data_IF_457411889788
#
_entry.id   IF_457411889788
#
_cell.length_a   1.000
_cell.length_b   1.000
_cell.length_c   1.000
_cell.angle_alpha   90.00
_cell.angle_beta   90.00
_cell.angle_gamma   90.00
#
_symmetry.space_group_name_H-M   'P 1'
#
loop_
_entity.id
_entity.type
_entity.pdbx_description
1 polymer ?
#
# COMPACT_ATOMS: atom_id res chain seq x y z
N UNK A 1 15.01 -8.55 -17.41
CA UNK A 1 16.37 -8.17 -17.65
C UNK A 1 16.56 -7.35 -16.48
N UNK A 2 16.16 -6.27 -15.94
CA UNK A 2 16.88 -5.08 -15.21
C UNK A 2 16.22 -5.38 -13.67
N UNK A 3 15.31 -5.76 -13.79
CA UNK A 3 14.50 -5.78 -12.87
C UNK A 3 14.74 -7.47 -11.86
N UNK A 4 15.03 -8.14 -12.30
CA UNK A 4 15.66 -9.66 -12.01
C UNK A 4 16.96 -9.13 -11.17
N UNK A 5 18.03 -8.26 -11.82
CA UNK A 5 19.19 -8.28 -11.40
C UNK A 5 18.36 -7.28 -9.96
N UNK A 6 17.93 -5.78 -9.75
CA UNK A 6 17.74 -5.20 -8.69
C UNK A 6 17.24 -6.28 -7.53
N UNK A 7 15.84 -7.66 -7.93
CA UNK A 7 15.59 -7.77 -7.14
C UNK A 7 16.43 -9.18 -6.38
N UNK A 8 17.28 -9.57 -6.98
CA UNK A 8 18.63 -10.44 -6.63
C UNK A 8 19.52 -9.43 -5.58
N UNK A 9 19.68 -8.06 -5.96
CA UNK A 9 20.56 -7.30 -4.96
C UNK A 9 19.98 -6.85 -3.86
N UNK A 10 18.41 -6.66 -4.11
CA UNK A 10 17.45 -6.50 -2.76
C UNK A 10 17.63 -7.63 -1.49
N UNK A 11 17.48 -8.88 -2.26
CA UNK A 11 18.12 -10.38 -1.34
C UNK A 11 19.45 -10.39 -0.88
N UNK A 12 20.13 -9.67 -1.38
CA UNK A 12 21.40 -9.92 -1.02
C UNK A 12 21.94 -8.77 0.30
N UNK A 13 21.05 -7.79 -0.01
CA UNK A 13 21.02 -6.45 0.55
C UNK A 13 20.07 -5.98 1.77
N UNK A 14 19.09 -7.03 1.60
CA UNK A 14 18.23 -7.35 2.83
C UNK A 14 17.40 -5.76 2.47
N UNK A 15 17.51 -5.57 1.87
CA UNK A 15 16.68 -4.03 1.15
C UNK A 15 14.86 -4.29 0.50
N UNK A 16 14.27 -3.46 1.33
CA UNK A 16 12.46 -3.47 0.27
C UNK A 16 12.94 -2.62 -0.67
N UNK A 17 12.27 -2.94 -2.06
CA UNK A 17 11.42 -2.73 -2.89
C UNK A 17 10.71 -1.86 -2.97
N UNK A 18 10.60 -0.88 -2.99
CA UNK A 18 8.91 -0.01 -3.19
C UNK A 18 8.21 0.21 -4.84
N UNK A 19 7.56 -0.26 -5.31
CA UNK A 19 6.63 -0.50 -6.09
C UNK A 19 5.85 0.36 -6.65
N UNK A 20 5.99 1.81 -7.05
CA UNK A 20 4.94 2.63 -7.71
C UNK A 20 4.49 2.24 -9.18
N UNK A 21 3.55 1.28 -9.20
CA UNK A 21 2.57 0.71 -10.55
C UNK A 21 1.37 0.97 -9.91
N UNK A 22 0.50 0.98 -11.18
CA UNK A 22 -0.35 0.88 -11.48
C UNK A 22 -1.35 -0.81 -11.34
N UNK A 23 -2.30 -0.90 -10.97
CA UNK A 23 -2.78 -2.39 -11.33
C UNK A 23 -2.97 -3.20 -12.36
N UNK A 24 -2.45 -2.67 -13.24
CA UNK A 24 -1.87 -3.49 -14.31
C UNK A 24 -0.62 -4.25 -14.34
N UNK A 25 0.20 -3.64 -13.60
CA UNK A 25 1.66 -3.78 -13.34
C UNK A 25 1.53 -4.96 -12.45
N UNK A 26 0.48 -4.92 -11.34
CA UNK A 26 0.74 -5.89 -10.53
C UNK A 26 0.41 -7.19 -10.75
N UNK A 27 0.33 -7.87 -11.60
CA UNK A 27 0.98 -9.11 -12.33
C UNK A 27 2.05 -9.23 -12.54
N UNK A 28 3.20 -8.84 -13.55
CA UNK A 28 4.51 -8.37 -12.98
C UNK A 28 5.17 -8.59 -11.48
N UNK A 29 4.52 -7.83 -10.48
CA UNK A 29 4.83 -8.22 -8.99
C UNK A 29 4.88 -9.78 -8.86
N UNK A 30 3.56 -9.80 -8.68
CA UNK A 30 3.18 -11.36 -8.51
C UNK A 30 4.50 -12.20 -8.78
N UNK A 31 4.44 -12.02 -10.42
CA UNK A 31 5.90 -12.77 -10.85
C UNK A 31 7.17 -12.65 -10.43
N UNK A 32 7.45 -11.55 -9.93
CA UNK A 32 8.74 -11.25 -9.43
C UNK A 32 9.00 -11.92 -7.86
N UNK A 33 7.80 -11.45 -7.05
CA UNK A 33 7.61 -12.03 -5.72
C UNK A 33 7.68 -13.59 -5.68
N UNK A 34 6.80 -14.32 -6.84
CA UNK A 34 7.83 -16.07 -6.96
C UNK A 34 8.68 -16.09 -7.15
N UNK A 35 9.53 -15.25 -7.64
CA UNK A 35 10.77 -15.85 -8.30
C UNK A 35 11.99 -15.02 -6.93
N UNK A 36 11.60 -14.36 -6.76
CA UNK A 36 12.38 -13.49 -5.27
C UNK A 36 11.56 -13.41 -4.38
N UNK A 37 10.83 -15.12 -3.39
CA UNK A 37 10.03 -14.82 -2.26
C UNK A 37 10.39 -14.54 -1.03
N UNK A 38 12.02 -14.31 -0.90
CA UNK A 38 12.90 -13.81 0.29
C UNK A 38 12.65 -11.82 0.16
N UNK A 39 12.21 -11.35 -0.87
CA UNK A 39 12.46 -10.02 -1.37
C UNK A 39 11.22 -9.59 -0.23
N UNK A 40 11.67 -8.33 -0.02
CA UNK A 40 10.50 -7.40 0.61
C UNK A 40 9.98 -6.49 0.16
N UNK A 41 8.74 -6.35 -0.53
CA UNK A 41 8.42 -5.51 -1.96
C UNK A 41 7.26 -4.88 -0.95
N UNK A 42 6.99 -3.46 -1.46
CA UNK A 42 5.99 -2.69 -0.46
C UNK A 42 5.69 -1.74 -1.52
N UNK A 43 3.84 -2.28 -1.93
CA UNK A 43 3.20 -1.73 -3.19
C UNK A 43 2.63 -0.12 -2.66
N UNK A 44 3.12 0.51 -3.50
CA UNK A 44 2.90 2.05 -3.05
C UNK A 44 1.47 2.28 -3.23
N UNK A 45 0.96 2.94 -2.43
CA UNK A 45 -0.40 4.32 -3.14
C UNK A 45 -1.57 3.08 -2.92
N UNK A 46 -1.52 2.34 -2.66
CA UNK A 46 -2.69 0.79 -3.14
C UNK A 46 -2.33 0.48 -4.37
N UNK A 47 -1.71 0.11 -5.22
CA UNK A 47 -1.05 0.13 -6.53
C UNK A 47 -2.32 0.74 -7.24
N UNK A 48 -2.15 2.24 -6.65
CA UNK A 48 -2.96 3.19 -7.89
C UNK A 48 -4.25 2.92 -8.18
N UNK A 49 -4.89 2.26 -7.19
CA UNK A 49 -6.58 1.73 -7.91
C UNK A 49 -6.96 2.91 -7.31
N UNK A 50 -8.13 3.13 -8.66
CA UNK A 50 -8.99 4.44 -8.43
C UNK A 50 -8.25 5.83 -9.00
N UNK A 51 -7.19 5.98 -9.43
CA UNK A 51 -6.19 6.70 -10.16
C UNK A 51 -7.11 7.68 -11.32
N UNK A 52 -8.04 6.98 -11.88
CA UNK A 52 -8.51 7.22 -13.06
C UNK A 52 -10.23 7.60 -12.28
N UNK A 53 -10.01 7.66 -11.27
CA UNK A 53 -11.70 7.90 -10.09
C UNK A 53 -12.69 6.46 -10.28
N UNK A 54 -12.32 5.48 -10.98
CA UNK A 54 -13.02 4.22 -10.83
C UNK A 54 -12.22 3.30 -10.29
N UNK A 55 -12.45 2.37 -8.80
CA UNK A 55 -11.95 1.49 -8.42
C UNK A 55 -13.22 0.31 -8.75
N UNK A 56 -12.30 -0.42 -9.78
CA UNK A 56 -12.44 -1.98 -10.35
C UNK A 56 -12.90 -3.16 -9.41
N UNK A 57 -12.96 -3.92 -8.71
CA UNK A 57 -13.04 -5.32 -8.06
C UNK A 57 -12.04 -5.99 -8.73
N UNK A 58 -11.62 -5.91 -10.20
CA UNK A 58 -11.10 -7.02 -11.14
C UNK A 58 -9.29 -6.57 -10.37
N UNK A 59 -9.45 -5.10 -9.71
CA UNK A 59 -8.36 -4.33 -9.81
C UNK A 59 -7.35 -4.72 -8.10
N UNK A 60 -8.66 -4.57 -7.38
CA UNK A 60 -8.50 -5.31 -6.16
C UNK A 60 -8.54 -6.21 -5.80
N UNK A 61 -8.94 -7.60 -6.41
CA UNK A 61 -8.53 -8.76 -6.30
C UNK A 61 -7.60 -9.19 -6.75
N UNK A 62 -7.03 -8.42 -7.57
CA UNK A 62 -5.65 -8.48 -8.05
C UNK A 62 -4.44 -8.37 -6.99
N UNK A 63 -4.57 -7.11 -6.41
CA UNK A 63 -3.98 -6.55 -5.04
C UNK A 63 -3.90 -7.80 -3.79
N UNK A 64 -4.97 -7.41 -3.58
CA UNK A 64 -5.32 -8.49 -2.74
C UNK A 64 -4.79 -10.25 -2.70
N UNK A 65 -4.90 -10.44 -3.92
CA UNK A 65 -4.21 -12.03 -4.39
C UNK A 65 -2.63 -12.33 -4.18
N UNK A 66 -2.08 -10.56 -3.94
CA UNK A 66 -0.62 -10.74 -3.84
C UNK A 66 -0.34 -11.09 -2.32
N UNK A 67 -1.45 -11.50 -1.53
CA UNK A 67 -1.52 -11.52 -0.15
C UNK A 67 -0.73 -12.56 0.58
N UNK A 68 -0.85 -13.60 -0.38
CA UNK A 68 -0.15 -15.04 -0.69
C UNK A 68 1.32 -14.44 -0.33
N UNK A 69 1.78 -13.70 -1.08
CA UNK A 69 3.32 -13.36 -0.52
C UNK A 69 3.56 -12.71 0.74
N UNK A 70 4.66 -13.68 1.85
CA UNK A 70 4.52 -12.93 3.41
C UNK A 70 5.29 -11.64 3.07
N UNK A 71 5.81 -11.47 1.92
CA UNK A 71 6.77 -10.04 2.18
C UNK A 71 6.49 -9.20 1.80
N UNK A 72 5.15 -9.31 1.04
CA UNK A 72 4.60 -8.17 0.35
C UNK A 72 4.02 -7.62 0.97
N UNK A 73 4.25 -5.81 1.57
CA UNK A 73 2.75 -5.20 2.25
C UNK A 73 2.80 -4.15 1.28
N UNK A 74 1.84 -3.43 1.99
CA UNK A 74 1.07 -2.20 0.76
C UNK A 74 0.65 -0.96 1.23
N UNK A 75 1.00 0.30 0.84
CA UNK A 75 0.88 1.62 1.65
C UNK A 75 -0.27 1.91 1.07
N UNK A 76 -1.15 2.04 2.11
CA UNK A 76 -2.28 3.14 2.15
C UNK A 76 -1.82 4.88 2.44
N UNK A 77 -1.68 5.20 0.66
CA UNK A 77 -0.97 6.34 0.71
C UNK A 77 -1.62 7.45 -0.49
N UNK A 78 -1.44 8.63 -0.98
CA UNK A 78 -1.45 9.34 -2.21
C UNK A 78 -2.88 9.10 -2.12
N UNK A 79 -4.10 9.06 -1.17
CA UNK A 79 -5.27 9.32 -1.20
C UNK A 79 -5.99 10.63 -1.81
N UNK A 80 -5.46 11.62 -2.10
CA UNK A 80 -5.73 12.59 -2.61
C UNK A 80 -5.99 12.60 -4.20
N UNK A 81 -5.22 11.36 -5.01
CA UNK A 81 -4.81 11.02 -6.49
C UNK A 81 -6.17 9.95 -6.41
N UNK A 82 -6.74 9.41 -5.25
CA UNK A 82 -7.47 7.72 -5.47
C UNK A 82 -9.00 8.45 -5.66
N UNK A 83 -9.84 7.63 -6.15
CA UNK A 83 -11.26 7.96 -6.33
C UNK A 83 -11.50 9.32 -6.52
N UNK A 84 -12.72 9.45 -5.99
CA UNK A 84 -13.84 10.83 -6.31
C UNK A 84 -13.87 11.85 -5.42
N UNK A 85 -14.09 11.08 -4.05
CA UNK A 85 -14.94 12.20 -2.88
C UNK A 85 -13.86 12.31 -2.29
N UNK A 86 -13.13 13.70 -2.68
CA UNK A 86 -12.41 14.47 -1.90
C UNK A 86 -12.72 16.45 -1.48
N UNK A 87 -12.45 16.64 0.15
CA UNK A 87 -11.40 15.73 0.40
C UNK A 87 -12.67 14.73 1.43
N UNK A 88 -12.07 13.42 2.15
CA UNK A 88 -12.92 12.76 3.05
C UNK A 88 -12.49 11.34 2.68
N UNK A 89 -12.11 11.15 1.30
CA UNK A 89 -11.70 9.65 1.19
C UNK A 89 -12.76 8.63 1.08
N UNK A 90 -14.08 8.99 1.83
CA UNK A 90 -14.94 8.31 1.72
C UNK A 90 -15.27 6.46 1.06
N UNK A 91 -14.93 6.85 -0.52
CA UNK A 91 -14.86 5.81 -1.45
C UNK A 91 -13.87 4.74 -1.31
N UNK A 92 -12.69 5.25 -0.88
CA UNK A 92 -11.81 4.20 -1.05
C UNK A 92 -11.69 3.38 0.49
N UNK A 93 -12.74 3.60 1.26
CA UNK A 93 -13.05 2.98 2.54
C UNK A 93 -13.20 1.12 2.33
N UNK A 94 -14.03 1.18 1.56
CA UNK A 94 -14.19 -0.34 1.02
C UNK A 94 -13.00 -1.19 0.06
N UNK A 95 -12.01 -0.39 -0.44
CA UNK A 95 -10.32 -0.74 -0.68
C UNK A 95 -9.99 -0.97 0.11
N UNK A 96 -10.08 -0.11 0.82
CA UNK A 96 -9.27 -0.29 2.78
C UNK A 96 -9.11 -1.17 3.33
N UNK A 97 -10.75 -1.78 3.39
CA UNK A 97 -11.28 -2.58 4.20
C UNK A 97 -10.94 -3.80 3.16
N UNK A 98 -11.00 -4.51 2.14
CA UNK A 98 -10.62 -5.68 1.38
C UNK A 98 -9.08 -5.49 1.73
N UNK A 99 -8.01 -4.75 1.32
CA UNK A 99 -6.79 -5.05 1.15
C UNK A 99 -6.41 -5.54 3.13
N UNK A 100 -6.69 -4.64 4.26
CA UNK A 100 -7.10 -4.69 5.73
C UNK A 100 -7.30 -6.06 5.50
N UNK A 101 -8.35 -6.77 5.31
CA UNK A 101 -8.53 -8.17 5.37
C UNK A 101 -7.62 -9.32 4.99
N UNK A 102 -6.93 -8.63 3.63
CA UNK A 102 -5.80 -9.64 2.96
C UNK A 102 -4.88 -9.91 3.74
N UNK A 103 -4.11 -8.76 4.03
CA UNK A 103 -3.01 -8.75 4.37
C UNK A 103 -2.81 -8.34 6.04
N UNK A 104 -3.60 -7.57 6.63
CA UNK A 104 -3.78 -7.60 8.02
C UNK A 104 -2.56 -6.23 8.55
N UNK A 105 -3.14 -5.90 9.84
CA UNK A 105 -2.50 -4.74 10.22
C UNK A 105 -0.95 -4.48 9.97
N UNK A 106 -0.41 -6.06 9.95
CA UNK A 106 1.26 -6.07 10.03
C UNK A 106 1.90 -6.23 9.15
N UNK A 107 1.18 -5.38 7.47
CA UNK A 107 1.55 -5.38 6.84
C UNK A 107 0.89 -4.63 5.18
N UNK A 108 0.25 -3.64 6.08
CA UNK A 108 -0.42 -2.33 5.76
C UNK A 108 0.36 -1.39 6.33
N UNK A 109 0.71 -0.82 5.90
CA UNK A 109 1.03 1.02 6.43
C UNK A 109 0.76 2.16 5.73
N UNK A 110 0.38 3.50 6.26
CA UNK A 110 -0.20 4.43 5.94
C UNK A 110 1.39 5.53 5.79
N UNK A 111 1.16 6.42 4.71
CA UNK A 111 2.00 7.19 4.43
C UNK A 111 0.93 8.54 3.89
N UNK A 112 2.21 9.93 3.38
CA UNK A 112 0.95 10.87 3.15
C UNK A 112 1.47 11.10 1.71
N UNK A 113 2.71 10.70 1.37
CA UNK A 113 2.87 11.13 -0.05
C UNK A 113 3.33 12.76 -0.06
N UNK A 114 4.07 13.10 0.71
CA UNK A 114 3.94 14.58 0.82
C UNK A 114 5.52 14.23 0.09
N UNK A 115 6.23 15.66 -0.85
CA UNK A 115 5.21 16.66 -0.65
C UNK A 115 4.22 17.05 -1.97
N UNK A 116 4.02 16.30 -2.52
CA UNK A 116 2.94 16.03 -3.96
C UNK A 116 1.40 16.33 -3.40
N UNK A 117 1.14 15.65 -2.48
CA UNK A 117 0.03 15.86 -1.58
C UNK A 117 -0.60 17.00 -0.65
N UNK A 118 0.85 17.46 -0.03
CA UNK A 118 0.04 19.20 0.25
C UNK A 118 -0.11 20.07 -0.85
N UNK A 119 0.00 19.66 -2.36
CA UNK A 119 -0.33 21.07 -2.82
C UNK A 119 -2.21 20.76 -3.19
N UNK A 120 -2.55 19.19 -2.64
CA UNK A 120 -3.86 19.29 -3.18
C UNK A 120 -4.58 19.48 -1.72
N UNK A 121 -4.03 18.92 -0.93
CA UNK A 121 -4.83 18.89 0.17
C UNK A 121 -4.42 19.21 1.41
N UNK A 122 -4.68 19.21 2.65
CA UNK A 122 -4.09 19.62 4.11
C UNK A 122 -3.44 17.99 4.39
N UNK A 123 -2.34 17.88 5.38
CA UNK A 123 -1.96 16.94 6.28
C UNK A 123 -2.89 16.07 7.22
N UNK A 124 -3.80 16.68 7.69
CA UNK A 124 -5.05 16.60 8.41
C UNK A 124 -6.16 15.72 7.86
N UNK A 125 -6.74 16.41 6.51
CA UNK A 125 -7.17 15.52 5.95
C UNK A 125 -6.78 14.43 5.51
N UNK A 126 -5.18 13.64 5.11
CA UNK A 126 -4.79 12.72 4.42
C UNK A 126 -4.54 11.62 6.06
N UNK A 127 -4.59 12.24 6.74
CA UNK A 127 -4.11 11.13 7.83
C UNK A 127 -5.72 10.94 8.77
N UNK A 128 -6.68 11.87 8.53
CA UNK A 128 -7.38 11.32 9.23
C UNK A 128 -8.51 10.39 8.80
N UNK A 129 -8.70 10.01 7.54
CA UNK A 129 -9.10 8.78 6.88
C UNK A 129 -8.66 7.56 7.98
N UNK A 130 -7.37 7.39 8.05
CA UNK A 130 -6.87 6.41 8.77
C UNK A 130 -6.97 6.22 10.34
N UNK A 131 -6.56 7.32 10.73
CA UNK A 131 -6.94 7.96 11.83
C UNK A 131 -8.32 7.73 12.82
N UNK A 132 -9.00 8.21 12.20
CA UNK A 132 -10.55 8.92 12.76
C UNK A 132 -11.38 8.42 11.93
N UNK A 133 -11.54 8.36 10.71
CA UNK A 133 -12.69 7.99 10.15
C UNK A 133 -12.74 6.11 9.82
N UNK A 134 -12.11 5.48 9.61
CA UNK A 134 -11.77 3.78 9.38
C UNK A 134 -12.79 3.64 10.77
N UNK A 135 -13.85 2.80 11.30
CA UNK A 135 -14.22 2.57 11.92
C UNK A 135 -14.03 0.88 12.42
N UNK A 136 -14.18 -0.11 11.68
CA UNK A 136 -13.58 -1.23 11.57
C UNK A 136 -12.05 -1.28 12.08
N UNK A 137 -11.05 -0.51 12.35
CA UNK A 137 -9.61 -0.79 12.64
C UNK A 137 -9.73 -0.40 14.20
N UNK A 138 -9.38 -1.55 14.83
CA UNK A 138 -8.79 -1.24 16.20
C UNK A 138 -8.10 -0.11 16.72
N UNK A 139 -8.10 -0.05 17.92
CA UNK A 139 -6.57 0.89 17.91
C UNK A 139 -5.47 0.32 17.80
N UNK A 140 -5.37 -0.79 18.56
CA UNK A 140 -3.88 -1.97 18.21
C UNK A 140 -3.55 -1.50 16.78
N UNK A 141 -4.45 -2.12 15.87
CA UNK A 141 -4.23 -2.34 14.32
C UNK A 141 -3.77 -0.72 13.76
N UNK A 142 -4.83 0.06 14.33
CA UNK A 142 -4.21 1.58 14.00
C UNK A 142 -2.86 2.06 14.22
N UNK A 143 -2.74 1.75 15.50
CA UNK A 143 -1.30 2.08 15.65
C UNK A 143 -0.01 1.03 14.82
N UNK A 144 -0.16 0.04 14.32
CA UNK A 144 0.68 -0.67 13.50
C UNK A 144 0.55 0.01 12.01
N UNK A 145 -0.29 -0.14 11.69
CA UNK A 145 -0.59 0.83 10.29
C UNK A 145 -0.06 2.69 10.41
N UNK A 146 -0.09 2.91 11.30
CA UNK A 146 -0.06 4.06 11.00
C UNK A 146 1.62 4.45 11.30
N UNK A 147 2.02 3.22 12.53
CA UNK A 147 4.02 3.73 13.06
C UNK A 147 4.54 2.24 12.62
N UNK A 148 4.07 1.13 13.47
CA UNK A 148 4.59 -0.14 13.81
C UNK A 148 5.49 -0.69 12.79
N UNK A 149 4.37 -0.58 11.65
CA UNK A 149 4.48 -1.59 10.40
C UNK A 149 5.64 -1.55 9.53
N UNK A 150 5.67 0.46 8.97
CA UNK A 150 6.53 0.82 8.34
C UNK A 150 7.79 1.18 9.17
N UNK A 151 8.03 1.66 10.68
CA UNK A 151 9.13 1.36 11.34
C UNK A 151 9.90 -0.03 11.35
N UNK A 152 9.33 -1.20 11.00
CA UNK A 152 10.33 -2.45 11.20
C UNK A 152 10.09 -2.97 9.76
N UNK A 153 9.64 -2.22 8.73
CA UNK A 153 9.68 -3.21 7.07
C UNK A 153 10.77 -1.65 6.62
N UNK A 154 10.29 -0.79 6.74
CA UNK A 154 11.47 0.41 6.17
C UNK A 154 12.48 1.07 7.06
N UNK A 155 12.75 1.17 8.56
CA UNK A 155 13.72 1.34 9.24
C UNK A 155 14.55 0.48 9.95
N UNK A 156 13.68 -1.14 9.59
CA UNK A 156 14.33 -1.81 10.41
C UNK A 156 14.22 -1.98 11.55
N UNK A 157 13.63 -1.51 12.55
CA UNK A 157 13.21 -1.37 13.70
C UNK A 157 12.62 -2.17 14.48
#
# INVERSE_FOLDING_TARGET
>A
PGYDAMFSAAAETNQAISCLVNADGLPEIDRMCSVHPNVTVVIDHLGRIGIDGVIRDSDVDMLCSLAKHEKVHVKGSAFYALGKDKPGHSDLVPLIRRVYDAYGPDRLMWASDAPPSLAVETYEDQISLIRDRISFLSEMDRDKIMRDTAARVVFFQ
#
